data_IF_683601315710
#
_entry.id   IF_683601315710
#
_cell.length_a   1.000
_cell.length_b   1.000
_cell.length_c   1.000
_cell.angle_alpha   90.00
_cell.angle_beta   90.00
_cell.angle_gamma   90.00
#
_symmetry.space_group_name_H-M   'P 1'
#
loop_
_entity.id
_entity.type
_entity.pdbx_description
1 polymer ?
#
# COMPACT_ATOMS: atom_id res chain seq x y z
N UNK A 1 11.13 11.07 -6.23
CA UNK A 1 11.46 9.61 -7.60
C UNK A 1 12.67 8.85 -6.34
N UNK A 2 13.44 9.32 -6.65
CA UNK A 2 14.41 7.70 -5.83
C UNK A 2 14.14 7.56 -4.36
N UNK A 3 13.37 8.39 -3.77
CA UNK A 3 12.83 7.74 -2.44
C UNK A 3 12.02 6.78 -2.02
N UNK A 4 11.01 6.80 -3.39
CA UNK A 4 9.68 6.29 -3.65
C UNK A 4 9.69 5.02 -3.88
N UNK A 5 11.23 4.99 -5.07
CA UNK A 5 11.09 3.47 -6.06
C UNK A 5 11.83 2.22 -4.50
N UNK A 6 12.87 3.08 -3.09
CA UNK A 6 13.07 2.21 -2.08
C UNK A 6 12.41 2.26 -1.38
N UNK A 7 11.34 2.88 -1.42
CA UNK A 7 10.18 2.46 -0.30
C UNK A 7 8.45 1.72 -0.82
N UNK A 8 8.20 2.78 -1.55
CA UNK A 8 6.84 2.37 -1.40
C UNK A 8 6.52 1.67 -2.61
N UNK A 9 7.17 1.38 -3.61
CA UNK A 9 7.84 0.35 -5.05
C UNK A 9 7.73 -0.52 -4.46
N UNK A 10 8.88 -0.75 -3.85
CA UNK A 10 9.35 -2.31 -3.32
C UNK A 10 9.05 -2.70 -2.10
N UNK A 11 8.53 -2.38 -1.04
CA UNK A 11 8.03 -2.31 0.66
C UNK A 11 6.56 -2.77 0.04
N UNK A 12 5.45 -2.90 -0.83
CA UNK A 12 4.39 -3.12 -0.42
C UNK A 12 4.35 -4.53 -1.08
N UNK A 13 5.22 -4.88 -2.14
CA UNK A 13 5.35 -6.56 -2.48
C UNK A 13 5.66 -7.16 -1.74
N UNK A 14 6.50 -6.78 -0.93
CA UNK A 14 7.18 -7.54 0.24
C UNK A 14 6.57 -7.91 1.47
N UNK A 15 5.53 -7.00 2.07
CA UNK A 15 4.75 -7.20 2.64
C UNK A 15 3.30 -7.68 1.79
N UNK A 16 3.07 -7.48 1.18
CA UNK A 16 2.09 -8.79 0.70
C UNK A 16 2.76 -9.98 0.76
N UNK A 17 3.84 -10.30 0.33
CA UNK A 17 4.31 -11.73 0.52
C UNK A 17 4.34 -12.30 2.16
N UNK A 18 4.93 -11.15 2.93
CA UNK A 18 5.41 -11.50 4.74
C UNK A 18 4.40 -11.84 4.98
N UNK A 19 2.99 -11.07 5.23
CA UNK A 19 1.38 -10.80 5.67
C UNK A 19 1.11 -11.88 5.96
N UNK A 20 0.57 -12.82 4.49
CA UNK A 20 -0.04 -14.15 4.41
C UNK A 20 0.88 -15.37 4.81
N UNK A 21 0.04 -16.01 5.95
CA UNK A 21 0.61 -17.41 6.70
C UNK A 21 1.03 -18.41 4.85
N UNK A 22 1.81 -19.14 5.05
CA UNK A 22 2.13 -20.26 3.97
C UNK A 22 1.00 -21.23 3.29
N UNK A 23 -0.34 -21.35 4.44
CA UNK A 23 -1.37 -21.92 4.08
C UNK A 23 -2.03 -21.07 2.90
N UNK A 24 -2.43 -19.86 2.96
CA UNK A 24 -3.38 -19.16 2.25
C UNK A 24 -2.43 -17.84 1.65
N UNK A 25 -0.79 -18.03 1.26
CA UNK A 25 -0.25 -16.98 0.72
C UNK A 25 -0.26 -16.81 -0.86
N UNK A 26 -0.41 -17.98 -1.69
CA UNK A 26 -0.87 -17.84 -2.80
C UNK A 26 -2.11 -16.64 -3.22
N UNK A 27 -3.43 -17.41 -2.33
CA UNK A 27 -4.42 -16.70 -2.59
C UNK A 27 -4.60 -14.78 -2.01
N UNK A 28 -3.78 -14.92 -0.85
CA UNK A 28 -3.73 -13.70 0.02
C UNK A 28 -2.62 -12.75 -0.79
N UNK A 29 -1.53 -13.48 -1.55
CA UNK A 29 -0.95 -12.67 -3.19
C UNK A 29 -1.53 -12.42 -3.89
N UNK A 30 -2.86 -13.07 -4.43
CA UNK A 30 -3.44 -12.80 -5.68
C UNK A 30 -4.51 -11.79 -5.21
N UNK A 31 -4.66 -11.67 -4.13
CA UNK A 31 -5.94 -10.59 -3.67
C UNK A 31 -5.53 -9.40 -3.31
N UNK A 32 -4.32 -9.08 -2.89
CA UNK A 32 -3.40 -8.29 -2.58
C UNK A 32 -2.76 -7.42 -4.07
N UNK A 33 -2.56 -7.82 -4.76
CA UNK A 33 -2.41 -7.98 -6.12
C UNK A 33 -3.34 -6.81 -7.35
N UNK A 34 -4.20 -7.89 -6.87
CA UNK A 34 -5.59 -7.96 -7.50
C UNK A 34 -6.36 -5.98 -6.92
N UNK A 35 -6.42 -6.15 -5.52
CA UNK A 35 -6.56 -4.37 -5.04
C UNK A 35 -5.81 -3.60 -5.56
N UNK A 36 -4.23 -3.51 -5.41
CA UNK A 36 -3.81 -2.84 -6.00
C UNK A 36 -3.75 -2.65 -7.05
N UNK A 37 -4.16 -3.20 -8.25
CA UNK A 37 -4.37 -2.94 -9.39
C UNK A 37 -5.71 -2.24 -9.91
N UNK A 38 -6.70 -2.69 -9.03
CA UNK A 38 -7.77 -1.90 -8.97
C UNK A 38 -7.67 -0.65 -8.09
N UNK A 39 -6.90 0.07 -7.62
CA UNK A 39 -6.69 1.04 -6.60
C UNK A 39 -5.70 1.95 -7.90
N UNK A 40 -5.03 0.76 -8.67
CA UNK A 40 -3.85 2.01 -9.66
C UNK A 40 -5.07 2.53 -10.92
N UNK A 41 -6.62 1.83 -11.17
CA UNK A 41 -6.96 1.73 -11.92
C UNK A 41 -7.79 3.25 -11.84
N UNK A 42 -8.59 2.98 -10.68
CA UNK A 42 -9.22 4.01 -10.19
C UNK A 42 -8.99 5.10 -9.84
N UNK A 43 -7.44 5.43 -9.54
CA UNK A 43 -6.71 6.48 -9.31
C UNK A 43 -5.87 7.16 -10.75
N UNK A 44 -5.94 6.19 -11.52
CA UNK A 44 -4.99 6.74 -13.18
C UNK A 44 -7.14 7.38 -13.68
N UNK A 45 -8.33 6.66 -13.42
CA UNK A 45 -8.60 7.69 -14.04
C UNK A 45 -9.95 8.88 -13.11
N UNK A 46 -9.46 9.12 -11.40
CA UNK A 46 -9.86 10.20 -11.43
C UNK A 46 -9.13 11.24 -10.90
N UNK A 47 -7.82 10.83 -11.65
CA UNK A 47 -6.61 11.92 -11.65
C UNK A 47 -6.76 12.84 -12.42
N UNK A 48 -6.89 12.92 -13.82
CA UNK A 48 -7.21 13.94 -14.52
C UNK A 48 -8.51 14.16 -14.49
N UNK A 49 -10.13 13.39 -13.58
CA UNK A 49 -11.34 14.42 -13.65
C UNK A 49 -11.16 15.63 -12.54
N UNK A 50 -10.10 15.60 -11.40
CA UNK A 50 -9.93 16.37 -10.40
C UNK A 50 -9.12 17.16 -10.92
N UNK A 51 -8.27 17.13 -11.92
CA UNK A 51 -7.45 17.94 -12.66
C UNK A 51 -7.85 19.13 -13.53
N UNK A 52 -8.78 18.09 -14.84
CA UNK A 52 -9.01 19.25 -15.69
C UNK A 52 -10.81 19.66 -15.10
N UNK A 53 -11.04 19.41 -13.44
CA UNK A 53 -12.69 19.94 -13.37
C UNK A 53 -12.30 21.78 -12.84
N UNK A 54 -11.04 22.15 -12.85
CA UNK A 54 -10.78 23.71 -12.39
C UNK A 54 -9.59 23.82 -12.95
N UNK A 55 -9.70 25.16 -13.06
CA UNK A 55 -8.15 26.25 -13.55
C UNK A 55 -7.12 26.14 -12.94
N UNK A 56 -7.11 25.57 -11.41
CA UNK A 56 -6.93 24.74 -9.80
C UNK A 56 -6.22 23.49 -9.63
N UNK A 57 -7.29 22.62 -10.90
CA UNK A 57 -7.19 21.53 -10.39
C UNK A 57 -6.16 20.39 -10.18
N UNK A 58 -4.96 20.58 -10.50
CA UNK A 58 -3.59 20.20 -10.17
C UNK A 58 -2.97 20.24 -8.67
N UNK A 59 -3.40 21.40 -7.98
CA UNK A 59 -3.23 22.15 -6.88
C UNK A 59 -4.10 21.27 -6.15
N UNK A 60 -5.69 20.96 -6.00
CA UNK A 60 -6.67 20.24 -5.57
C UNK A 60 -6.27 19.11 -5.62
N UNK A 61 -5.31 18.38 -6.69
CA UNK A 61 -4.67 16.70 -6.93
C UNK A 61 -3.92 16.68 -5.62
N UNK A 62 -2.26 17.60 -5.83
CA UNK A 62 -1.47 17.02 -5.15
C UNK A 62 -2.00 17.27 -3.46
N UNK A 63 -2.81 18.29 -2.94
CA UNK A 63 -3.17 18.11 -2.04
C UNK A 63 -3.72 16.88 -1.27
N UNK A 64 -4.75 16.76 -2.22
CA UNK A 64 -5.77 15.30 -2.30
C UNK A 64 -4.53 14.15 -1.37
N UNK A 65 -4.28 13.59 -2.81
CA UNK A 65 -3.26 12.74 -2.79
C UNK A 65 -1.65 13.28 -1.50
N UNK A 66 -1.06 13.88 -1.23
CA UNK A 66 -0.52 14.54 0.00
C UNK A 66 -0.84 14.07 1.32
N UNK A 67 -2.33 14.22 1.08
CA UNK A 67 -3.11 13.78 2.82
C UNK A 67 -3.11 12.73 2.90
N UNK A 68 -4.01 11.70 1.68
CA UNK A 68 -3.93 10.17 1.34
C UNK A 68 -2.08 9.86 2.16
N UNK A 69 -1.27 10.30 1.26
CA UNK A 69 -0.25 9.91 1.84
C UNK A 69 0.79 10.12 3.67
N UNK A 70 0.03 11.13 3.78
CA UNK A 70 -0.31 11.15 5.23
C UNK A 70 -1.22 9.95 6.05
N UNK A 71 -1.91 9.84 5.76
CA UNK A 71 -2.88 8.80 6.20
C UNK A 71 -2.48 7.37 6.03
N UNK A 72 -2.09 7.23 4.94
CA UNK A 72 -0.80 5.86 4.68
C UNK A 72 0.24 5.72 5.59
N UNK A 73 0.75 7.18 5.96
CA UNK A 73 2.03 6.83 7.04
C UNK A 73 1.45 6.09 7.89
N UNK A 74 0.13 7.47 9.05
CA UNK A 74 -0.12 6.86 10.18
C UNK A 74 -0.32 5.45 10.25
N UNK A 75 -1.16 4.78 8.94
CA UNK A 75 -1.60 3.54 9.14
C UNK A 75 -0.48 2.87 9.31
N UNK A 76 0.95 2.66 8.57
CA UNK A 76 1.80 2.06 8.37
C UNK A 76 2.58 2.25 10.08
N UNK A 77 2.85 2.95 10.05
CA UNK A 77 3.22 3.45 11.51
C UNK A 77 2.37 2.57 13.00
N UNK A 78 1.28 2.47 12.46
CA UNK A 78 0.62 2.14 13.89
C UNK A 78 -0.08 0.97 13.82
N UNK A 79 -0.61 0.71 12.66
CA UNK A 79 -1.46 -0.96 12.58
C UNK A 79 -0.34 -1.91 11.93
N UNK A 80 1.23 -1.61 11.41
CA UNK A 80 1.68 -2.29 10.64
C UNK A 80 2.93 -3.31 11.20
N UNK A 81 2.89 -4.92 11.88
CA UNK A 81 4.07 -4.90 12.95
C UNK A 81 5.16 -4.80 11.59
N UNK A 82 6.71 -4.34 12.24
CA UNK A 82 7.72 -4.32 11.88
C UNK A 82 8.21 -6.02 11.53
N UNK A 83 8.05 -6.11 10.16
CA UNK A 83 8.40 -7.49 9.62
C UNK A 83 9.95 -7.99 9.50
N UNK A 84 10.88 -7.14 9.11
CA UNK A 84 12.14 -6.86 9.13
C UNK A 84 12.94 -7.42 10.20
N UNK A 85 13.36 -8.53 9.40
CA UNK A 85 14.72 -10.10 10.15
C UNK A 85 13.85 -10.64 11.40
N UNK A 86 12.24 -10.93 10.84
CA UNK A 86 11.54 -12.28 11.66
C UNK A 86 11.76 -12.99 10.34
N UNK A 87 11.55 -14.55 10.99
CA UNK A 87 10.72 -15.16 10.34
C UNK A 87 9.01 -15.20 10.17
N UNK A 88 9.08 -15.79 9.45
CA UNK A 88 6.99 -16.07 8.86
C UNK A 88 6.64 -16.73 9.91
N UNK A 89 7.27 -17.70 11.27
CA UNK A 89 6.49 -18.18 11.69
C UNK A 89 6.80 -17.01 13.08
N UNK A 90 7.20 -16.44 13.34
CA UNK A 90 7.45 -15.10 14.25
C UNK A 90 6.54 -14.32 13.73
N UNK A 91 6.12 -13.91 12.60
CA UNK A 91 5.37 -12.46 12.00
C UNK A 91 3.87 -13.54 12.33
N UNK A 92 3.45 -14.53 12.37
CA UNK A 92 2.22 -15.45 12.55
C UNK A 92 1.88 -15.62 14.10
N UNK A 93 3.00 -15.80 14.98
CA UNK A 93 2.87 -15.47 15.91
C UNK A 93 2.64 -14.14 16.60
N UNK A 94 3.10 -12.87 16.24
CA UNK A 94 2.40 -11.83 16.32
C UNK A 94 1.17 -11.24 16.18
N UNK A 95 1.06 -11.94 14.73
CA UNK A 95 -0.94 -11.51 14.45
C UNK A 95 -1.51 -12.53 14.69
N UNK A 96 -1.33 -13.43 16.11
CA UNK A 96 -2.18 -14.39 16.45
C UNK A 96 -2.22 -15.46 15.35
N UNK A 97 -2.10 -15.64 14.46
CA UNK A 97 -2.72 -16.39 13.15
C UNK A 97 -1.71 -18.16 14.19
N UNK A 98 -2.76 -19.44 14.21
CA UNK A 98 -2.16 -20.36 14.20
C UNK A 98 -2.22 -21.37 13.03
#
# INVERSE_FOLDING_TARGET
MAFFAFSQGAVIWVFISEIFPNSVRSQGGSLGSFTHWIMAAIISWTFPVIVESSSNGGFYSFIFYSGMMLLSFIFIWRVMPETKGKSLEQIQKELGIK
#
